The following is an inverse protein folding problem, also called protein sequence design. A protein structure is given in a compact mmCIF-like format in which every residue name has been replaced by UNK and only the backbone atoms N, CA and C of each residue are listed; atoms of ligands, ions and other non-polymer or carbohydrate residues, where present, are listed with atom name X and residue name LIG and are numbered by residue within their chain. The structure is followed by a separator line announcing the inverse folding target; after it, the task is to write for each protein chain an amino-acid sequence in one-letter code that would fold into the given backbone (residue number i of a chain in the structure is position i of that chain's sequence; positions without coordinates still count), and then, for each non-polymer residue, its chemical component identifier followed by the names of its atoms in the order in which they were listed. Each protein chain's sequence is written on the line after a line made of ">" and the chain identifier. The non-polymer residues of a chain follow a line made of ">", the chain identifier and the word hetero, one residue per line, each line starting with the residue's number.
data_IF_804479579230
#
_entry.id   IF_804479579230
#
_cell.length_a   1.000
_cell.length_b   1.000
_cell.length_c   1.000
_cell.angle_alpha   90.00
_cell.angle_beta   90.00
_cell.angle_gamma   90.00
#
_symmetry.space_group_name_H-M   'P 1'
#
loop_
_entity.id
_entity.type
_entity.pdbx_description
1 polymer ?
#
# COMPACT_ATOMS: atom_id res chain seq x y z
N UNK A 1 2.10 -8.23 15.72
CA UNK A 1 2.34 -8.15 13.91
C UNK A 1 1.34 -6.41 13.95
N UNK A 2 1.78 -5.26 13.54
CA UNK A 2 1.13 -4.27 13.87
C UNK A 2 0.27 -3.80 12.33
N UNK A 3 1.28 -4.08 11.52
CA UNK A 3 0.75 -3.63 9.94
C UNK A 3 1.19 -5.21 8.92
N UNK A 4 0.13 -6.11 8.63
CA UNK A 4 -0.08 -6.65 7.57
C UNK A 4 -0.52 -6.19 5.99
N UNK A 5 0.61 -6.15 5.36
CA UNK A 5 0.18 -5.35 3.86
C UNK A 5 0.26 -6.92 2.92
N UNK A 6 -0.87 -7.00 2.17
CA UNK A 6 -1.04 -7.63 0.95
C UNK A 6 -0.89 -7.78 -0.33
N UNK A 7 -0.20 -7.86 -1.06
CA UNK A 7 0.11 -7.33 -2.36
C UNK A 7 -1.14 -8.66 -3.20
N UNK A 8 -1.58 -7.81 -3.89
CA UNK A 8 -2.23 -8.47 -5.54
C UNK A 8 -1.04 -9.00 -6.33
N UNK A 9 -1.69 -9.18 -7.41
CA UNK A 9 -0.88 -9.76 -8.59
C UNK A 9 0.30 -8.07 -9.09
N UNK A 10 0.97 -8.77 -10.11
CA UNK A 10 1.73 -8.05 -10.44
C UNK A 10 1.31 -6.65 -11.50
N UNK A 11 0.39 -7.57 -12.79
CA UNK A 11 -0.36 -7.17 -13.20
C UNK A 11 -2.01 -6.69 -13.19
N UNK A 12 -2.32 -6.17 -13.48
CA UNK A 12 -4.28 -5.77 -13.50
C UNK A 12 -4.90 -6.21 -15.05
N UNK A 13 -4.17 -7.37 -15.27
CA UNK A 13 -4.35 -7.76 -16.79
C UNK A 13 -5.07 -6.88 -17.69
N UNK A 14 -4.54 -5.93 -18.16
CA UNK A 14 -4.78 -4.75 -18.88
C UNK A 14 -5.46 -5.18 -20.45
N UNK A 15 -6.14 -4.80 -21.00
CA UNK A 15 -6.83 -5.38 -22.28
C UNK A 15 -6.62 -4.56 -23.29
N UNK A 16 -5.63 -4.44 -24.63
CA UNK A 16 -5.62 -3.58 -25.90
C UNK A 16 -6.39 -2.57 -26.02
N UNK A 17 -7.45 -2.71 -26.05
CA UNK A 17 -8.57 -2.14 -26.35
C UNK A 17 -9.12 -1.16 -24.94
N UNK A 18 -8.20 -1.00 -24.33
CA UNK A 18 -8.96 -0.74 -22.44
C UNK A 18 -9.80 -1.38 -22.06
N UNK A 19 -9.90 -1.18 -20.46
CA UNK A 19 -10.28 -2.81 -19.28
C UNK A 19 -9.18 -3.35 -18.90
N UNK A 20 -9.84 -4.38 -18.24
CA UNK A 20 -8.98 -5.79 -17.51
C UNK A 20 -9.44 -6.88 -17.98
N UNK A 21 -8.86 -7.93 -17.61
CA UNK A 21 -9.70 -9.05 -17.93
C UNK A 21 -10.52 -9.24 -16.42
N UNK A 22 -11.17 -10.57 -16.84
CA UNK A 22 -12.29 -10.78 -15.94
C UNK A 22 -12.28 -12.16 -15.56
N UNK A 23 -12.80 -12.43 -14.38
CA UNK A 23 -12.83 -14.17 -14.00
C UNK A 23 -14.12 -14.84 -15.10
N UNK A 24 -13.29 -15.97 -15.57
CA UNK A 24 -14.71 -17.00 -16.29
C UNK A 24 -15.93 -17.50 -16.03
N UNK A 25 -16.14 -17.17 -14.59
CA UNK A 25 -17.29 -18.20 -13.97
C UNK A 25 -18.17 -16.11 -13.57
N UNK A 26 -17.84 -14.85 -14.02
CA UNK A 26 -18.02 -13.79 -13.58
C UNK A 26 -17.74 -12.57 -14.46
N UNK A 27 -18.17 -12.22 -15.54
CA UNK A 27 -17.81 -11.02 -16.23
C UNK A 27 -17.72 -9.85 -15.30
N UNK A 28 -18.50 -9.63 -14.58
CA UNK A 28 -18.40 -8.46 -13.11
C UNK A 28 -17.14 -8.04 -12.70
N UNK A 29 -16.32 -9.31 -12.07
CA UNK A 29 -15.28 -9.36 -11.64
C UNK A 29 -14.03 -9.11 -11.96
N UNK A 30 -13.28 -8.23 -12.40
CA UNK A 30 -11.74 -7.92 -12.57
C UNK A 30 -10.67 -9.06 -11.57
N UNK A 31 -10.05 -9.81 -12.87
CA UNK A 31 -9.51 -10.60 -12.72
C UNK A 31 -7.98 -10.75 -11.24
N UNK A 32 -8.00 -9.71 -11.29
CA UNK A 32 -7.00 -8.90 -9.90
C UNK A 32 -7.33 -8.66 -8.60
N UNK A 33 -9.18 -8.55 -8.76
CA UNK A 33 -9.40 -7.92 -7.70
C UNK A 33 -9.55 -9.43 -6.77
N UNK A 34 -10.27 -10.39 -8.06
CA UNK A 34 -10.39 -11.74 -7.55
C UNK A 34 -8.92 -12.97 -6.55
N UNK A 35 -8.05 -12.40 -7.42
CA UNK A 35 -6.90 -13.02 -7.37
C UNK A 35 -6.11 -12.22 -5.32
N UNK A 36 -6.59 -11.18 -5.50
CA UNK A 36 -6.24 -10.53 -4.57
C UNK A 36 -6.50 -10.47 -3.19
N UNK A 37 -7.95 -10.73 -3.24
CA UNK A 37 -9.40 -11.61 -2.40
C UNK A 37 -8.88 -12.49 -1.98
N UNK A 38 -8.44 -13.49 -2.91
CA UNK A 38 -8.05 -14.84 -2.42
C UNK A 38 -6.71 -14.87 -1.76
N UNK A 39 -5.71 -14.01 -2.26
CA UNK A 39 -3.86 -14.16 -1.32
C UNK A 39 -4.95 -13.37 0.23
N UNK A 40 -5.67 -12.80 0.44
CA UNK A 40 -6.36 -12.19 1.51
C UNK A 40 -7.18 -12.90 2.45
N UNK A 41 -7.75 -14.23 1.36
CA UNK A 41 -8.95 -14.63 2.56
C UNK A 41 -7.55 -15.83 3.01
N UNK A 42 -6.66 -16.26 2.61
CA UNK A 42 -5.36 -16.88 2.88
C UNK A 42 -4.80 -16.22 4.21
N UNK A 43 -4.50 -15.01 4.17
CA UNK A 43 -3.76 -14.49 5.01
C UNK A 43 -4.68 -13.96 6.45
N UNK A 44 -5.86 -13.95 6.45
CA UNK A 44 -6.98 -13.43 7.64
C UNK A 44 -7.32 -14.83 7.67
N UNK A 45 -6.89 -16.16 7.37
CA UNK A 45 -7.38 -17.42 8.03
C UNK A 45 -6.06 -18.01 8.66
N UNK A 46 -4.69 -17.20 8.43
CA UNK A 46 -3.55 -18.04 9.54
C UNK A 46 -3.42 -16.77 10.11
N UNK A 47 -4.11 -15.51 10.30
CA UNK A 47 -3.95 -14.58 11.10
C UNK A 47 -5.07 -15.15 11.92
N UNK A 48 -6.04 -15.80 11.80
CA UNK A 48 -7.02 -16.30 12.49
C UNK A 48 -7.16 -17.31 13.33
N UNK A 49 -6.32 -17.93 12.88
CA UNK A 49 -5.57 -19.50 13.77
C UNK A 49 -4.67 -18.93 14.92
N UNK A 50 -3.99 -17.82 14.09
CA UNK A 50 -2.50 -17.62 15.01
C UNK A 50 -3.10 -16.77 16.25
N UNK A 51 -4.46 -16.53 16.30
CA UNK A 51 -5.73 -16.25 17.67
C UNK A 51 -5.08 -14.38 17.51
N UNK A 52 -4.48 -13.94 15.91
CA UNK A 52 -4.90 -12.29 15.58
C UNK A 52 -6.18 -11.58 15.20
N UNK A 53 -6.23 -10.23 15.42
CA UNK A 53 -7.44 -9.74 15.31
C UNK A 53 -6.87 -8.68 14.28
N UNK A 54 -8.05 -8.15 13.32
CA UNK A 54 -7.94 -6.94 12.50
C UNK A 54 -9.16 -6.17 12.75
N UNK A 55 -8.48 -4.75 13.36
CA UNK A 55 -9.81 -3.42 13.33
C UNK A 55 -10.58 -3.03 12.22
N UNK A 56 -11.46 -3.60 12.05
CA UNK A 56 -12.23 -3.17 11.13
C UNK A 56 -12.02 -2.00 10.61
N UNK A 57 -12.35 -1.01 11.73
CA UNK A 57 -12.44 0.27 10.95
C UNK A 57 -10.71 1.04 10.48
N UNK A 58 -10.22 0.21 10.49
CA UNK A 58 -8.51 0.54 10.34
C UNK A 58 -8.09 -0.09 9.27
N UNK A 59 -8.72 -1.07 9.06
CA UNK A 59 -8.30 -2.16 7.79
C UNK A 59 -9.14 -1.75 6.27
N UNK A 60 -8.04 -1.76 5.05
CA UNK A 60 -8.13 -1.56 3.70
C UNK A 60 -8.28 -2.38 2.91
N UNK A 61 -9.47 -2.79 2.16
CA UNK A 61 -9.39 -3.97 1.24
C UNK A 61 -9.39 -3.40 -0.51
N UNK A 62 -8.48 -4.05 -1.14
CA UNK A 62 -8.66 -4.05 -2.76
C UNK A 62 -8.68 -2.05 -3.15
N UNK A 63 -8.31 -1.38 -2.38
CA UNK A 63 -8.11 0.28 -2.34
C UNK A 63 -6.67 0.19 -3.65
N UNK A 64 -7.04 1.64 -4.72
CA UNK A 64 -6.37 1.16 -5.73
C UNK A 64 -4.67 2.25 -4.29
N UNK A 65 -4.66 3.10 -3.90
CA UNK A 65 -3.80 3.53 -2.84
C UNK A 65 -4.15 3.34 -1.37
N UNK A 66 -2.59 3.13 -0.67
CA UNK A 66 -2.69 3.02 0.32
C UNK A 66 -1.93 4.01 1.18
N UNK A 67 -2.02 4.31 1.89
CA UNK A 67 -0.76 4.56 3.34
C UNK A 67 -0.06 3.41 4.10
N UNK A 68 1.01 3.24 3.66
CA UNK A 68 1.49 2.03 4.59
C UNK A 68 3.42 2.78 5.06
N UNK A 69 3.41 2.64 6.06
CA UNK A 69 4.64 3.41 6.53
C UNK A 69 5.45 4.25 6.09
N UNK A 70 3.98 5.26 6.04
CA UNK A 70 4.57 6.71 5.58
C UNK A 70 4.98 6.81 4.00
N UNK A 71 4.40 5.93 3.19
CA UNK A 71 4.42 5.94 1.71
C UNK A 71 3.00 5.80 1.50
N UNK A 72 2.54 6.45 -0.05
CA UNK A 72 1.90 6.04 -0.49
C UNK A 72 1.72 5.02 -1.43
N UNK A 73 1.36 3.96 -1.43
CA UNK A 73 1.56 2.71 -2.15
C UNK A 73 0.39 2.48 -3.35
N UNK A 74 0.76 2.54 -4.76
CA UNK A 74 -0.55 2.11 -5.74
C UNK A 74 0.19 1.06 -6.72
N UNK A 75 -0.76 0.75 -7.41
CA UNK A 75 -0.42 -0.31 -8.99
C UNK A 75 1.42 0.62 -9.39
N UNK A 76 1.58 2.27 -9.67
CA UNK A 76 2.51 2.59 -10.11
C UNK A 76 3.47 2.52 -9.68
N UNK A 77 3.45 2.09 -8.06
CA UNK A 77 4.39 1.99 -7.25
C UNK A 77 4.17 2.86 -5.60
N UNK A 78 5.53 2.95 -5.42
CA UNK A 78 5.75 3.84 -4.17
C UNK A 78 6.33 5.39 -3.77
N UNK A 79 5.23 6.36 -3.62
CA UNK A 79 5.37 7.68 -3.37
C UNK A 79 5.31 8.04 -1.98
N UNK A 80 6.85 9.00 -1.61
CA UNK A 80 6.79 9.17 -0.03
C UNK A 80 5.71 9.72 0.44
N UNK A 81 5.08 10.11 1.47
CA UNK A 81 3.92 10.19 1.94
C UNK A 81 4.37 12.01 1.86
N UNK A 82 2.92 12.88 0.94
CA UNK A 82 3.16 14.17 1.18
C UNK A 82 3.54 14.99 2.54
N UNK A 83 3.12 14.60 3.82
CA UNK A 83 3.08 15.44 4.70
C UNK A 83 5.00 15.20 5.38
N UNK A 84 5.60 13.89 4.61
CA UNK A 84 7.12 13.70 4.85
C UNK A 84 7.87 14.73 3.84
N UNK A 85 7.32 14.82 2.34
CA UNK A 85 8.08 15.60 1.59
C UNK A 85 7.89 17.02 2.28
N UNK A 86 6.77 17.35 2.90
CA UNK A 86 6.77 19.07 3.14
C UNK A 86 7.53 19.41 3.86
N UNK A 87 7.60 18.38 4.91
CA UNK A 87 8.84 18.40 6.22
C UNK A 87 9.90 18.71 5.60
N UNK A 88 10.48 18.33 4.40
CA UNK A 88 11.41 18.44 3.75
C UNK A 88 11.84 19.85 2.89
N UNK A 89 10.73 19.91 2.08
CA UNK A 89 10.68 21.39 1.42
C UNK A 89 10.57 22.74 2.62
N UNK A 90 9.97 22.55 3.28
CA UNK A 90 9.89 23.42 4.37
C UNK A 90 10.96 23.69 4.87
N UNK A 91 11.94 22.76 4.95
CA UNK A 91 12.93 23.09 6.03
C UNK A 91 14.32 23.88 5.60
N UNK A 92 13.77 24.71 6.84
CA UNK A 92 14.96 25.85 7.53
C UNK A 92 16.51 25.94 6.86
N UNK A 93 17.13 26.37 6.20
CA UNK A 93 18.73 26.88 6.02
C UNK A 93 19.31 25.94 7.32
N UNK A 94 20.36 25.20 6.85
CA UNK A 94 21.00 23.96 7.95
C UNK A 94 22.05 25.13 8.55
N UNK A 95 22.11 25.50 9.50
CA UNK A 95 22.91 26.58 10.26
C UNK A 95 23.85 25.76 11.13
N UNK A 96 23.50 24.64 11.64
CA UNK A 96 24.29 23.94 12.80
C UNK A 96 24.65 22.31 11.77
N UNK A 97 25.29 21.86 13.06
CA UNK A 97 25.72 20.45 12.81
C UNK A 97 24.70 19.63 13.33
N UNK A 98 23.64 19.82 14.55
CA UNK A 98 22.61 19.44 14.54
C UNK A 98 21.63 19.19 13.75
N UNK A 99 21.22 20.37 13.07
CA UNK A 99 20.23 20.71 12.25
C UNK A 99 20.74 19.99 10.95
N UNK A 100 21.67 19.49 10.42
CA UNK A 100 22.33 18.46 9.61
C UNK A 100 21.96 17.30 9.70
N UNK A 101 22.12 16.97 10.73
CA UNK A 101 22.23 15.39 11.10
C UNK A 101 20.79 15.07 11.65
N UNK A 102 19.85 16.47 11.92
CA UNK A 102 18.19 16.15 11.96
C UNK A 102 17.62 15.60 10.39
N UNK A 103 18.00 16.68 9.59
CA UNK A 103 17.81 16.62 8.24
C UNK A 103 17.73 15.38 7.50
N UNK A 104 19.35 14.96 7.64
CA UNK A 104 20.13 13.60 7.30
C UNK A 104 19.18 12.53 8.01
N UNK A 105 18.69 12.69 8.91
CA UNK A 105 17.93 11.02 9.80
C UNK A 105 16.35 11.65 9.13
N UNK A 106 15.72 12.45 8.92
CA UNK A 106 14.25 12.66 8.24
C UNK A 106 14.64 12.41 6.82
N UNK A 107 15.51 12.07 5.84
CA UNK A 107 15.11 11.79 4.38
C UNK A 107 15.84 10.80 3.95
N UNK A 108 16.90 10.03 5.07
CA UNK A 108 17.44 8.59 4.99
C UNK A 108 16.48 7.69 5.37
#
# INVERSE_FOLDING_TARGET
>A
VDDVNVRGPATHYELPHGGYETIAENAGIRQFIWEHLHNLNCVLTWMTYAGGTFSGSKTLIAVPEAQIMGHICSYEGRLPDPTRLEKVLSWGPLLRLTDVRAFLGTVG
#
